data_IF_805111132008
#
_entry.id   IF_805111132008
#
_cell.length_a   1.000
_cell.length_b   1.000
_cell.length_c   1.000
_cell.angle_alpha   90.00
_cell.angle_beta   90.00
_cell.angle_gamma   90.00
#
_symmetry.space_group_name_H-M   'P 1'
#
loop_
_entity.id
_entity.type
_entity.pdbx_description
1 polymer ?
#
# COMPACT_ATOMS: atom_id res chain seq x y z
N UNK A 1 9.93 -7.81 49.42
CA UNK A 1 9.56 -8.66 48.02
C UNK A 1 8.40 -7.48 47.10
N UNK A 2 8.65 -6.74 46.82
CA UNK A 2 7.61 -5.93 46.68
C UNK A 2 6.88 -6.34 44.69
N UNK A 3 5.81 -6.68 44.59
CA UNK A 3 5.21 -6.76 43.24
C UNK A 3 5.64 -5.75 42.58
N UNK A 4 6.06 -5.49 41.56
CA UNK A 4 6.17 -5.20 40.30
C UNK A 4 5.28 -5.37 39.46
N UNK A 5 4.30 -4.70 39.55
CA UNK A 5 2.81 -4.46 38.11
C UNK A 5 3.67 -3.74 36.99
N UNK A 6 4.51 -4.75 36.52
CA UNK A 6 4.61 -4.33 35.24
C UNK A 6 3.57 -3.56 34.22
N UNK A 7 3.99 -2.54 33.56
CA UNK A 7 3.31 -2.10 32.49
C UNK A 7 2.92 -2.75 31.40
N UNK A 8 1.25 -3.56 31.14
CA UNK A 8 1.63 -3.73 29.94
C UNK A 8 1.23 -3.37 29.13
N UNK A 9 1.16 -2.00 29.12
CA UNK A 9 1.10 -1.14 27.61
C UNK A 9 2.24 -0.54 26.51
N UNK A 10 3.61 -1.38 26.53
CA UNK A 10 4.72 -1.49 26.17
C UNK A 10 4.62 -2.54 24.87
N UNK A 11 3.85 -2.74 24.27
CA UNK A 11 4.19 -3.48 23.67
C UNK A 11 4.44 -2.48 21.99
N UNK A 12 6.08 -2.81 21.45
CA UNK A 12 6.38 -2.10 20.72
C UNK A 12 6.25 -2.04 19.41
N UNK A 13 4.95 -2.46 19.19
CA UNK A 13 4.50 -2.85 17.42
C UNK A 13 3.06 -1.80 17.25
N UNK A 14 2.89 -1.11 17.74
CA UNK A 14 1.89 0.01 16.94
C UNK A 14 1.84 -0.85 15.53
N UNK A 15 2.09 -1.12 14.91
CA UNK A 15 1.93 -1.65 13.43
C UNK A 15 0.59 -2.51 12.63
N UNK A 16 0.14 -3.17 13.90
CA UNK A 16 -0.54 -4.42 13.89
C UNK A 16 -1.68 -3.68 13.12
N UNK A 17 -2.30 -3.15 12.40
CA UNK A 17 -3.86 -2.79 12.04
C UNK A 17 -4.36 -4.17 12.04
N UNK A 18 -5.13 -4.80 13.09
CA UNK A 18 -5.99 -5.94 12.48
C UNK A 18 -6.92 -6.31 11.57
N UNK A 19 -6.70 -7.61 11.04
CA UNK A 19 -7.75 -7.56 9.66
C UNK A 19 -9.40 -6.93 10.28
N UNK A 20 -10.02 -6.88 11.38
CA UNK A 20 -11.43 -6.45 11.58
C UNK A 20 -11.13 -5.03 10.91
N UNK A 21 -10.07 -4.41 11.19
CA UNK A 21 -10.56 -2.81 10.66
C UNK A 21 -10.26 -2.47 9.02
N UNK A 22 -9.86 -3.81 8.70
CA UNK A 22 -9.97 -3.85 7.09
C UNK A 22 -11.04 -4.33 6.25
N UNK A 23 -11.66 -5.32 6.81
CA UNK A 23 -12.23 -6.27 6.94
C UNK A 23 -13.49 -6.02 5.42
N UNK A 24 -13.95 -4.22 5.77
CA UNK A 24 -15.05 -3.83 5.15
C UNK A 24 -14.49 -2.88 3.30
N UNK A 25 -13.47 -3.20 3.73
CA UNK A 25 -13.01 -2.86 2.27
C UNK A 25 -12.27 -4.28 1.88
N UNK A 26 -12.14 -5.29 2.32
CA UNK A 26 -11.79 -6.09 1.77
C UNK A 26 -13.06 -7.32 1.69
N UNK A 27 -13.90 -6.94 1.54
CA UNK A 27 -15.39 -7.59 0.89
C UNK A 27 -14.75 -7.97 -0.31
N UNK A 28 -15.54 -9.31 -0.76
CA UNK A 28 -16.00 -9.59 -2.03
C UNK A 28 -16.65 -8.55 -2.89
N UNK A 29 -17.98 -8.39 -2.48
CA UNK A 29 -19.09 -7.85 -2.84
C UNK A 29 -18.39 -6.04 -3.12
N UNK A 30 -17.28 -5.01 -2.43
CA UNK A 30 -17.09 -4.15 -2.70
C UNK A 30 -16.10 -4.53 -4.00
N UNK A 31 -15.11 -5.84 -4.16
CA UNK A 31 -14.31 -6.11 -5.07
C UNK A 31 -15.11 -5.94 -6.46
N UNK A 32 -16.14 -6.64 -6.06
CA UNK A 32 -16.93 -6.97 -7.54
C UNK A 32 -17.45 -5.98 -8.26
N UNK A 33 -18.84 -4.85 -7.22
CA UNK A 33 -19.80 -4.02 -7.24
C UNK A 33 -18.77 -2.48 -6.67
N UNK A 34 -18.30 -1.96 -7.52
CA UNK A 34 -17.80 -0.59 -7.42
C UNK A 34 -19.23 0.72 -7.37
N UNK A 35 -19.01 0.79 -5.83
CA UNK A 35 -20.19 1.59 -5.58
C UNK A 35 -20.12 3.24 -6.34
N UNK A 36 -18.51 3.68 -7.23
CA UNK A 36 -18.61 4.39 -7.55
C UNK A 36 -18.33 4.62 -8.99
N UNK A 37 -18.81 3.31 -9.51
CA UNK A 37 -19.76 3.06 -10.98
C UNK A 37 -21.00 3.96 -11.43
N UNK A 38 -21.33 4.80 -11.43
CA UNK A 38 -22.76 5.33 -12.29
C UNK A 38 -23.40 4.65 -13.02
N UNK A 39 -24.03 3.60 -13.33
CA UNK A 39 -24.77 3.33 -14.79
C UNK A 39 -25.49 4.08 -14.97
N UNK A 40 -24.92 3.68 -16.86
CA UNK A 40 -25.45 4.36 -17.96
C UNK A 40 -27.61 3.69 -17.57
N UNK A 41 -28.39 4.33 -17.38
CA UNK A 41 -30.06 3.59 -17.18
C UNK A 41 -29.88 3.03 -18.38
N UNK A 42 -30.22 1.93 -18.35
CA UNK A 42 -31.56 1.20 -19.73
C UNK A 42 -32.49 0.78 -19.58
N UNK A 43 -33.56 1.23 -19.91
CA UNK A 43 -34.53 0.43 -20.62
C UNK A 43 -34.23 -0.58 -21.74
N UNK A 44 -34.36 -1.78 -21.41
CA UNK A 44 -34.79 -3.06 -22.34
C UNK A 44 -35.32 -3.91 -21.05
N UNK A 45 -36.60 -4.34 -21.72
CA UNK A 45 -37.45 -5.33 -21.53
C UNK A 45 -37.50 -6.41 -22.44
N UNK A 46 -36.67 -8.07 -21.62
CA UNK A 46 -36.61 -9.33 -22.22
C UNK A 46 -37.09 -10.48 -20.76
N UNK A 47 -37.75 -11.35 -21.50
CA UNK A 47 -38.45 -12.57 -20.67
C UNK A 47 -37.44 -13.42 -19.56
N UNK A 48 -37.96 -13.89 -18.86
CA UNK A 48 -37.19 -14.45 -18.10
C UNK A 48 -37.49 -16.15 -18.52
N UNK A 49 -36.40 -17.03 -18.71
CA UNK A 49 -36.66 -18.30 -18.74
C UNK A 49 -36.48 -18.80 -17.50
N UNK A 50 -37.54 -19.63 -17.44
CA UNK A 50 -38.03 -20.23 -15.40
C UNK A 50 -37.12 -21.68 -15.59
N UNK A 51 -35.92 -21.53 -14.91
CA UNK A 51 -35.37 -22.36 -13.72
C UNK A 51 -34.00 -22.00 -12.60
N UNK A 52 -33.80 -22.12 -11.53
CA UNK A 52 -32.85 -22.41 -10.96
C UNK A 52 -33.16 -21.41 -9.92
N UNK A 53 -33.16 -21.61 -8.49
CA UNK A 53 -33.31 -21.15 -7.52
C UNK A 53 -31.97 -21.92 -6.86
N UNK A 54 -31.09 -21.47 -7.57
CA UNK A 54 -29.76 -22.31 -7.11
C UNK A 54 -28.54 -20.69 -6.52
N UNK A 55 -28.07 -21.12 -5.49
CA UNK A 55 -27.11 -20.13 -4.57
C UNK A 55 -25.70 -20.57 -5.58
N UNK A 56 -25.64 -19.01 -6.04
CA UNK A 56 -24.61 -19.07 -7.06
C UNK A 56 -22.59 -18.97 -6.22
N UNK A 57 -22.05 -19.42 -6.37
CA UNK A 57 -20.76 -19.08 -5.60
C UNK A 57 -19.71 -18.57 -6.54
N UNK A 58 -19.00 -17.46 -6.20
CA UNK A 58 -18.27 -16.48 -6.66
C UNK A 58 -16.75 -16.79 -5.79
N UNK A 59 -15.81 -17.29 -6.70
CA UNK A 59 -14.53 -17.43 -5.88
C UNK A 59 -13.69 -16.25 -6.74
N UNK A 60 -13.16 -15.77 -5.53
CA UNK A 60 -12.33 -14.32 -6.15
C UNK A 60 -10.45 -15.15 -5.36
N UNK A 61 -9.52 -14.20 -6.68
CA UNK A 61 -8.60 -14.76 -5.76
C UNK A 61 -7.96 -13.14 -5.33
N UNK A 62 -6.75 -13.49 -4.93
CA UNK A 62 -5.76 -12.23 -4.06
C UNK A 62 -4.89 -12.64 -3.74
N UNK A 63 -3.79 -11.21 -4.10
CA UNK A 63 -2.38 -11.62 -3.81
C UNK A 63 -2.09 -10.70 -2.66
N UNK A 64 -1.26 -11.10 -1.39
CA UNK A 64 -1.03 -10.53 -0.27
C UNK A 64 -0.09 -10.35 -0.66
N UNK A 65 0.48 -9.14 -0.47
CA UNK A 65 2.04 -8.19 -0.68
C UNK A 65 2.61 -8.20 0.63
N UNK A 66 4.00 -8.77 1.09
CA UNK A 66 5.07 -8.59 2.23
C UNK A 66 3.64 -8.95 3.16
N UNK A 67 3.80 -10.81 3.15
CA UNK A 67 2.26 -11.12 3.92
C UNK A 67 3.08 -11.16 5.39
N UNK A 68 4.26 -11.46 5.49
CA UNK A 68 4.74 -11.17 6.94
C UNK A 68 4.30 -12.52 7.78
N UNK A 69 3.31 -12.29 8.83
CA UNK A 69 2.80 -13.40 9.58
C UNK A 69 1.94 -13.77 8.71
N UNK A 70 1.13 -13.51 7.52
CA UNK A 70 -0.06 -13.67 6.77
C UNK A 70 -1.58 -14.04 7.33
N UNK A 71 -1.52 -13.55 8.44
CA UNK A 71 -2.33 -13.58 9.23
C UNK A 71 -3.84 -12.60 8.59
N UNK A 72 -3.67 -11.59 7.79
CA UNK A 72 -4.23 -11.13 6.94
C UNK A 72 -4.84 -12.26 5.60
N UNK A 73 -3.75 -12.91 5.02
CA UNK A 73 -4.17 -13.55 4.01
C UNK A 73 -4.68 -14.92 4.19
N UNK A 74 -4.95 -15.41 5.21
CA UNK A 74 -5.40 -16.58 6.17
C UNK A 74 -6.97 -15.85 6.62
N UNK A 75 -7.32 -14.70 6.69
CA UNK A 75 -8.48 -14.54 6.68
C UNK A 75 -9.54 -14.07 5.36
N UNK A 76 -8.55 -13.28 4.73
CA UNK A 76 -9.35 -13.41 3.36
C UNK A 76 -9.91 -14.71 3.24
N UNK A 77 -9.08 -15.59 2.82
CA UNK A 77 -9.58 -17.26 2.62
C UNK A 77 -10.89 -17.69 3.46
N UNK A 78 -11.09 -17.01 4.57
CA UNK A 78 -11.96 -17.59 5.35
C UNK A 78 -12.86 -16.64 5.69
N UNK A 79 -13.06 -15.44 4.67
CA UNK A 79 -13.98 -14.29 4.75
C UNK A 79 -15.32 -15.14 3.08
N UNK A 80 -16.28 -15.21 3.80
CA UNK A 80 -17.59 -15.39 3.41
C UNK A 80 -18.70 -14.56 3.56
N UNK A 81 -19.33 -14.22 2.47
CA UNK A 81 -20.26 -13.14 2.39
C UNK A 81 -21.16 -13.87 1.15
N UNK A 82 -22.51 -13.62 1.95
CA UNK A 82 -23.64 -13.87 1.11
C UNK A 82 -24.25 -12.43 0.50
N UNK A 83 -24.08 -12.33 -0.79
CA UNK A 83 -24.55 -11.34 -1.47
C UNK A 83 -26.26 -11.84 -2.12
N UNK A 84 -27.22 -10.56 -1.53
CA UNK A 84 -28.65 -10.29 -2.89
C UNK A 84 -28.45 -9.59 -3.05
N UNK A 85 -28.40 -9.46 -4.41
CA UNK A 85 -28.71 -8.68 -5.93
C UNK A 85 -30.06 -8.59 -6.45
N UNK A 86 -30.40 -7.16 -6.39
CA UNK A 86 -31.53 -7.19 -6.52
C UNK A 86 -31.67 -6.33 -7.62
N UNK A 87 -32.27 -6.80 -9.13
CA UNK A 87 -32.67 -6.30 -9.88
C UNK A 87 -34.11 -5.33 -10.01
N UNK A 88 -34.25 -4.35 -11.50
CA UNK A 88 -35.31 -3.40 -11.53
C UNK A 88 -36.58 -3.80 -11.91
N UNK A 89 -36.26 -5.89 -12.42
CA UNK A 89 -36.81 -6.91 -13.22
C UNK A 89 -37.55 -7.02 -12.06
N UNK A 90 -37.35 -7.20 -10.28
CA UNK A 90 -37.82 -7.48 -8.97
C UNK A 90 -37.08 -9.20 -9.11
N UNK A 91 -36.28 -9.11 -9.69
CA UNK A 91 -35.56 -10.53 -9.78
C UNK A 91 -34.31 -10.48 -8.76
N UNK A 92 -34.66 -11.73 -8.27
CA UNK A 92 -33.25 -11.51 -6.75
C UNK A 92 -32.73 -12.76 -7.04
N UNK A 93 -31.47 -12.38 -6.89
CA UNK A 93 -30.04 -13.15 -7.70
C UNK A 93 -29.67 -13.55 -6.01
N UNK A 94 -28.62 -14.78 -5.46
CA UNK A 94 -28.17 -15.17 -4.55
C UNK A 94 -26.74 -15.31 -5.02
N UNK A 95 -25.91 -14.64 -4.01
CA UNK A 95 -24.35 -15.40 -4.14
C UNK A 95 -23.93 -15.49 -2.54
N UNK A 96 -22.75 -16.77 -2.82
CA UNK A 96 -21.60 -16.93 -2.17
C UNK A 96 -20.55 -16.15 -2.29
N UNK A 97 -20.01 -14.94 -2.15
CA UNK A 97 -18.80 -14.85 -2.56
C UNK A 97 -17.49 -15.29 -1.53
N UNK A 98 -16.91 -15.56 -1.95
CA UNK A 98 -15.55 -15.64 -1.23
C UNK A 98 -13.95 -15.74 -1.82
N UNK A 99 -13.23 -15.58 -1.06
CA UNK A 99 -11.87 -15.78 -1.60
C UNK A 99 -11.45 -17.26 -1.58
N UNK A 100 -11.07 -17.72 -3.18
CA UNK A 100 -11.06 -19.18 -3.55
C UNK A 100 -9.81 -19.22 -3.66
N UNK A 101 -8.54 -18.56 -3.84
CA UNK A 101 -7.25 -18.27 -4.02
C UNK A 101 -6.41 -17.37 -3.56
N UNK A 102 -5.86 -17.13 -2.64
CA UNK A 102 -4.75 -16.25 -1.87
C UNK A 102 -3.40 -16.53 -2.08
N UNK A 103 -2.40 -15.93 -2.47
CA UNK A 103 -1.14 -16.31 -3.07
C UNK A 103 -0.40 -15.23 -2.25
N UNK A 104 0.18 -15.31 -1.04
CA UNK A 104 0.99 -14.68 0.34
C UNK A 104 2.54 -14.75 -0.73
N UNK A 105 2.84 -13.56 -0.48
CA UNK A 105 4.20 -13.05 -0.82
C UNK A 105 5.14 -12.20 -0.20
N UNK A 106 6.52 -12.58 0.05
CA UNK A 106 7.71 -11.79 0.45
C UNK A 106 9.16 -12.49 0.22
N UNK A 107 9.80 -11.07 0.98
CA UNK A 107 11.40 -11.48 0.75
C UNK A 107 11.93 -12.46 1.35
N UNK A 108 11.42 -12.47 2.85
CA UNK A 108 11.93 -13.42 3.88
C UNK A 108 11.38 -14.63 2.85
N UNK A 109 12.30 -15.85 3.07
CA UNK A 109 11.96 -17.08 2.66
C UNK A 109 11.75 -17.83 4.11
N UNK A 110 12.20 -17.25 5.22
CA UNK A 110 12.23 -17.94 7.00
C UNK A 110 10.81 -17.69 6.82
N UNK A 111 10.43 -16.44 7.05
CA UNK A 111 9.20 -16.18 6.90
C UNK A 111 8.03 -17.02 6.82
N UNK A 112 8.39 -17.16 4.66
CA UNK A 112 7.36 -17.76 4.69
C UNK A 112 7.13 -19.04 4.41
N UNK A 113 8.25 -19.83 4.93
CA UNK A 113 8.39 -20.96 5.30
C UNK A 113 7.43 -21.39 6.55
N UNK A 114 7.82 -20.70 7.16
CA UNK A 114 7.22 -20.76 8.77
C UNK A 114 5.73 -20.89 8.66
N UNK A 115 5.24 -19.78 8.09
CA UNK A 115 3.53 -19.77 7.70
C UNK A 115 3.14 -20.50 6.74
N UNK A 116 3.75 -21.27 5.67
CA UNK A 116 3.64 -22.32 4.98
C UNK A 116 3.19 -23.52 6.38
N UNK A 117 4.21 -23.56 6.72
CA UNK A 117 4.24 -24.90 7.85
C UNK A 117 3.09 -24.61 9.03
N UNK A 118 3.27 -23.34 9.40
CA UNK A 118 1.94 -23.12 10.48
C UNK A 118 0.18 -23.19 9.57
N UNK A 119 0.06 -23.23 8.29
CA UNK A 119 -1.21 -23.04 7.73
C UNK A 119 -1.60 -24.60 7.38
N UNK A 120 0.08 -25.60 7.00
CA UNK A 120 -0.18 -26.99 6.74
C UNK A 120 -0.92 -27.59 8.04
N UNK A 121 -0.50 -27.07 9.06
CA UNK A 121 -0.98 -27.30 10.11
C UNK A 121 -2.46 -27.76 10.46
N UNK A 122 -3.11 -26.30 9.98
CA UNK A 122 -4.16 -25.65 10.23
C UNK A 122 -5.06 -26.31 9.38
N UNK A 123 -4.71 -26.57 8.47
CA UNK A 123 -5.58 -26.96 7.25
C UNK A 123 -6.25 -28.37 7.07
N UNK A 124 -5.67 -29.97 8.20
CA UNK A 124 -5.53 -30.68 7.61
C UNK A 124 -7.21 -30.93 8.24
N UNK A 125 -7.78 -30.16 8.75
CA UNK A 125 -9.00 -30.06 9.33
C UNK A 125 -10.23 -29.52 9.02
N UNK A 126 -9.68 -28.83 7.60
CA UNK A 126 -10.98 -28.16 6.67
C UNK A 126 -10.80 -27.82 5.28
N UNK A 127 -11.50 -28.98 4.79
CA UNK A 127 -11.94 -29.67 3.33
C UNK A 127 -12.41 -28.76 2.38
N UNK A 128 -13.43 -27.34 3.39
CA UNK A 128 -14.14 -26.50 2.27
C UNK A 128 -12.73 -25.27 1.83
N UNK A 129 -12.13 -25.08 2.74
CA UNK A 129 -11.25 -23.97 2.94
C UNK A 129 -10.73 -23.70 1.34
N UNK A 130 -10.34 -22.06 0.86
CA UNK A 130 -9.98 -22.40 -0.71
C UNK A 130 -8.37 -22.65 -0.97
N UNK A 131 -7.55 -22.01 -1.79
CA UNK A 131 -6.30 -22.53 -2.19
C UNK A 131 -5.35 -21.15 -1.16
N UNK A 132 -4.06 -21.95 -0.63
CA UNK A 132 -3.35 -20.61 -0.46
C UNK A 132 -2.01 -20.92 -0.84
N UNK A 133 -1.27 -20.37 -1.39
CA UNK A 133 -0.02 -20.11 -1.99
C UNK A 133 0.58 -19.62 -1.15
N UNK A 134 2.47 -19.94 -1.34
CA UNK A 134 3.46 -19.12 -0.73
C UNK A 134 4.57 -19.15 -1.98
N UNK A 135 5.06 -17.41 -2.27
CA UNK A 135 5.92 -17.28 -2.95
C UNK A 135 7.16 -16.16 -2.89
N UNK A 136 8.22 -16.50 -2.81
CA UNK A 136 9.53 -15.41 -2.91
C UNK A 136 9.38 -14.77 -3.82
N UNK A 137 9.13 -13.74 -3.66
CA UNK A 137 9.15 -11.86 -4.62
C UNK A 137 10.09 -11.40 -3.98
N UNK A 138 11.19 -10.88 -4.95
CA UNK A 138 11.88 -9.96 -4.67
C UNK A 138 11.35 -8.63 -5.52
N UNK A 139 10.60 -7.45 -5.80
CA UNK A 139 10.35 -6.36 -6.36
C UNK A 139 11.71 -5.81 -6.80
N UNK A 140 13.22 -5.85 -6.42
CA UNK A 140 14.17 -5.05 -7.28
C UNK A 140 14.15 -5.77 -8.54
N UNK A 141 13.96 -7.05 -8.49
CA UNK A 141 14.18 -7.81 -9.79
C UNK A 141 12.93 -8.38 -10.18
N UNK A 142 12.66 -7.62 -11.86
CA UNK A 142 11.90 -8.41 -12.97
C UNK A 142 11.98 -9.42 -13.03
N UNK A 143 13.38 -10.08 -13.19
CA UNK A 143 12.78 -11.65 -13.56
C UNK A 143 12.30 -12.33 -12.81
N UNK A 144 12.83 -11.92 -11.11
CA UNK A 144 12.22 -13.10 -10.47
C UNK A 144 10.50 -12.62 -10.54
N UNK A 145 10.02 -11.59 -10.08
CA UNK A 145 8.70 -11.76 -10.22
C UNK A 145 8.33 -12.02 -11.48
N UNK A 146 8.76 -12.10 -12.38
CA UNK A 146 7.86 -12.43 -13.17
C UNK A 146 8.11 -14.56 -13.51
N UNK A 147 9.19 -15.03 -12.79
CA UNK A 147 9.07 -16.55 -12.52
C UNK A 147 8.11 -16.73 -11.39
N UNK A 148 7.92 -15.76 -10.56
CA UNK A 148 7.18 -16.11 -9.14
C UNK A 148 5.82 -16.17 -9.49
N UNK A 149 5.38 -15.22 -10.58
CA UNK A 149 3.76 -14.72 -10.83
C UNK A 149 3.27 -15.04 -12.25
N UNK A 150 4.34 -15.72 -13.09
CA UNK A 150 4.03 -15.84 -14.61
C UNK A 150 2.95 -16.52 -14.81
N UNK A 151 3.03 -17.68 -14.13
CA UNK A 151 1.58 -18.46 -14.61
C UNK A 151 0.41 -17.79 -14.43
N UNK A 152 0.19 -16.74 -13.48
CA UNK A 152 -1.21 -16.17 -13.53
C UNK A 152 -1.16 -14.94 -14.57
N UNK A 153 0.03 -15.01 -15.29
CA UNK A 153 -0.24 -13.77 -16.44
C UNK A 153 -0.59 -14.64 -17.47
N UNK A 154 -1.05 -15.57 -17.77
CA UNK A 154 -1.29 -16.25 -19.01
C UNK A 154 -2.57 -16.08 -19.69
N UNK A 155 -2.83 -16.39 -20.61
CA UNK A 155 -4.66 -16.86 -21.08
C UNK A 155 -4.87 -17.82 -20.88
N UNK A 156 -5.75 -17.40 -20.06
CA UNK A 156 -6.58 -18.17 -19.28
C UNK A 156 -5.93 -18.53 -17.63
N UNK A 157 -4.83 -17.78 -17.42
CA UNK A 157 -4.90 -17.36 -16.10
C UNK A 157 -5.39 -16.66 -15.24
N UNK A 158 -5.28 -17.11 -13.82
CA UNK A 158 -6.27 -16.35 -12.49
C UNK A 158 -5.87 -15.03 -12.65
N UNK A 159 -5.94 -13.74 -13.13
CA UNK A 159 -5.56 -12.74 -12.71
C UNK A 159 -6.15 -12.35 -11.30
N UNK A 160 -5.29 -10.72 -10.50
CA UNK A 160 -5.66 -10.97 -8.98
C UNK A 160 -7.30 -10.00 -9.29
N UNK A 161 -8.10 -10.56 -8.70
CA UNK A 161 -9.54 -9.42 -8.37
C UNK A 161 -8.50 -8.56 -7.17
N UNK A 162 -8.09 -9.18 -6.21
CA UNK A 162 -7.24 -7.92 -5.06
C UNK A 162 -5.94 -8.25 -5.14
N UNK A 163 -5.23 -7.11 -4.80
CA UNK A 163 -3.94 -7.45 -4.53
C UNK A 163 -3.98 -6.21 -3.33
N UNK A 164 -3.01 -7.09 -2.06
CA UNK A 164 -3.63 -6.12 -0.82
C UNK A 164 -2.05 -5.70 -0.58
N UNK A 165 -1.58 -5.23 0.14
CA UNK A 165 -0.37 -4.18 0.32
C UNK A 165 -0.56 -3.86 1.81
N UNK A 166 -0.10 -4.00 3.16
CA UNK A 166 0.02 -3.72 4.00
C UNK A 166 1.62 -3.31 4.63
N UNK A 167 1.41 -1.87 4.56
CA UNK A 167 2.87 -1.12 4.34
C UNK A 167 3.91 -2.03 4.05
N UNK A 168 3.84 -2.89 2.57
CA UNK A 168 5.34 -3.08 2.56
C UNK A 168 5.57 -1.99 1.67
N UNK A 169 5.13 -1.51 0.51
CA UNK A 169 5.16 0.19 0.10
C UNK A 169 5.74 0.80 0.82
N UNK A 170 5.48 1.10 1.95
CA UNK A 170 6.11 2.00 2.93
C UNK A 170 7.42 1.48 3.32
N UNK A 171 8.06 0.15 3.37
CA UNK A 171 8.99 -0.60 3.59
C UNK A 171 10.01 0.02 2.65
N UNK A 172 9.55 -0.70 1.23
CA UNK A 172 10.01 -0.12 0.17
C UNK A 172 10.88 1.15 -0.19
N UNK A 173 9.67 2.17 -0.23
CA UNK A 173 10.31 3.61 -0.10
C UNK A 173 11.50 3.98 0.95
N UNK A 174 11.69 3.25 2.00
CA UNK A 174 12.48 3.74 2.74
C UNK A 174 14.14 3.22 2.61
N UNK A 175 13.59 1.99 1.45
CA UNK A 175 14.80 1.41 1.34
C UNK A 175 15.03 1.70 -0.07
N UNK A 176 14.73 1.84 -1.23
CA UNK A 176 15.48 1.78 -2.96
C UNK A 176 14.13 2.24 -4.02
N UNK A 177 14.25 2.83 -4.81
CA UNK A 177 13.32 3.34 -5.67
C UNK A 177 12.90 2.19 -6.43
N UNK A 178 13.73 1.58 -7.01
CA UNK A 178 14.02 -0.14 -7.79
C UNK A 178 12.55 -1.05 -6.89
N UNK A 179 12.81 -1.04 -5.93
CA UNK A 179 12.14 -1.81 -5.42
C UNK A 179 10.47 -1.54 -5.31
N UNK A 180 10.24 -0.29 -4.66
CA UNK A 180 9.03 0.43 -5.51
C UNK A 180 9.09 0.27 -6.85
N UNK A 181 9.32 0.92 -7.65
CA UNK A 181 9.14 0.81 -9.22
C UNK A 181 8.87 -0.61 -9.47
N UNK A 182 9.33 -1.95 -9.14
CA UNK A 182 9.18 -3.15 -9.43
C UNK A 182 7.60 -3.83 -8.99
N UNK A 183 7.38 -3.23 -7.78
CA UNK A 183 6.23 -3.29 -6.69
C UNK A 183 4.80 -2.75 -7.66
N UNK A 184 5.08 -1.62 -8.22
CA UNK A 184 3.68 -0.83 -8.77
C UNK A 184 3.72 -1.63 -10.15
N UNK A 185 4.77 -1.43 -10.94
CA UNK A 185 4.67 -2.21 -11.79
C UNK A 185 3.78 -3.62 -11.70
N UNK A 186 4.92 -4.77 -11.10
CA UNK A 186 3.62 -5.94 -10.75
C UNK A 186 2.38 -6.24 -10.05
N UNK A 187 1.93 -5.16 -9.15
CA UNK A 187 0.66 -4.67 -8.93
C UNK A 187 -0.15 -4.44 -9.89
N UNK A 188 0.13 -3.72 -10.72
CA UNK A 188 -0.65 -2.95 -12.03
C UNK A 188 -1.00 -4.20 -13.11
N UNK A 189 0.56 -4.99 -12.96
CA UNK A 189 0.02 -6.02 -13.98
C UNK A 189 -0.74 -7.51 -13.70
N UNK A 190 -0.79 -7.32 -12.86
CA UNK A 190 -1.15 -8.80 -11.82
C UNK A 190 -2.80 -8.49 -11.72
N UNK A 191 -3.05 -7.51 -11.51
CA UNK A 191 -4.93 -6.97 -11.36
C UNK A 191 -5.81 -7.78 -12.81
N UNK A 192 -6.65 -7.83 -12.09
CA UNK A 192 -7.78 -8.07 -13.32
C UNK A 192 -7.93 -7.05 -14.27
N UNK A 193 -8.20 -7.00 -15.60
CA UNK A 193 -8.28 -6.20 -16.45
C UNK A 193 -10.09 -6.39 -16.86
N UNK A 194 -10.82 -5.39 -17.13
CA UNK A 194 -12.12 -5.37 -17.33
C UNK A 194 -12.22 -6.14 -18.46
N UNK A 195 -12.97 -7.20 -18.95
CA UNK A 195 -13.22 -7.29 -20.15
C UNK A 195 -13.90 -6.39 -21.75
N UNK A 196 -13.29 -6.72 -22.34
CA UNK A 196 -13.56 -6.10 -23.89
C UNK A 196 -14.68 -6.51 -24.49
N UNK A 197 -15.69 -6.71 -23.60
CA UNK A 197 -17.00 -6.95 -24.19
C UNK A 197 -17.75 -5.84 -24.90
N UNK A 198 -18.34 -5.99 -26.38
CA UNK A 198 -19.34 -4.80 -26.45
C UNK A 198 -20.95 -5.17 -25.99
N UNK A 199 -21.09 -5.90 -25.54
CA UNK A 199 -22.51 -6.68 -24.74
C UNK A 199 -22.32 -5.62 -23.55
N UNK A 200 -23.55 -4.70 -23.84
CA UNK A 200 -24.01 -3.43 -23.07
C UNK A 200 -24.63 -3.89 -21.79
N UNK A 201 -24.67 -5.58 -21.61
CA UNK A 201 -25.26 -5.87 -20.39
C UNK A 201 -23.96 -6.36 -19.36
N UNK A 202 -23.96 -5.42 -18.13
CA UNK A 202 -23.36 -5.76 -16.98
C UNK A 202 -23.32 -6.86 -16.62
N UNK A 203 -22.99 -8.08 -16.97
CA UNK A 203 -22.71 -9.24 -16.02
C UNK A 203 -22.29 -8.88 -15.66
N UNK A 204 -22.41 -9.55 -13.99
CA UNK A 204 -21.42 -9.56 -13.04
C UNK A 204 -20.24 -9.95 -13.15
N UNK A 205 -19.32 -9.53 -14.22
CA UNK A 205 -18.27 -10.16 -14.64
C UNK A 205 -17.12 -8.80 -15.55
N UNK A 206 -17.51 -7.76 -15.42
CA UNK A 206 -17.18 -6.55 -16.03
C UNK A 206 -16.26 -5.86 -14.96
N UNK A 207 -15.67 -6.32 -13.54
CA UNK A 207 -14.98 -5.71 -12.89
C UNK A 207 -13.48 -5.96 -13.36
N UNK A 208 -12.63 -4.60 -12.95
CA UNK A 208 -11.13 -4.28 -13.11
C UNK A 208 -11.12 -4.68 -11.29
N UNK A 209 -9.37 -5.25 -11.25
CA UNK A 209 -8.94 -5.50 -10.32
C UNK A 209 -8.71 -4.47 -8.87
N UNK A 210 -8.98 -4.62 -7.73
CA UNK A 210 -8.52 -3.57 -6.83
C UNK A 210 -7.42 -3.93 -6.21
N UNK A 211 -6.13 -3.12 -6.10
CA UNK A 211 -5.36 -2.60 -5.36
C UNK A 211 -5.76 -1.94 -3.70
N UNK A 212 -5.49 -2.59 -2.58
CA UNK A 212 -5.65 -2.20 -1.59
C UNK A 212 -4.27 -1.35 -0.92
N UNK A 213 -3.62 -0.45 -0.80
CA UNK A 213 -2.66 0.26 -0.11
C UNK A 213 -2.99 0.60 1.11
N UNK A 214 -2.24 0.10 2.27
CA UNK A 214 -2.63 0.67 3.93
C UNK A 214 -0.99 1.16 3.71
N UNK A 215 -0.90 2.68 4.18
CA UNK A 215 0.33 3.14 4.55
C UNK A 215 0.51 4.55 5.17
N UNK A 216 1.72 4.47 5.91
CA UNK A 216 1.90 5.79 6.92
C UNK A 216 2.66 6.98 6.37
N UNK A 217 2.73 6.51 5.08
CA UNK A 217 3.24 8.09 4.48
C UNK A 217 2.65 9.25 4.75
N UNK A 218 2.80 10.31 4.40
CA UNK A 218 1.84 11.64 4.08
C UNK A 218 0.85 11.10 2.89
N UNK A 219 -0.69 11.89 3.00
CA UNK A 219 -1.89 11.20 1.69
C UNK A 219 -1.37 11.87 0.67
N UNK A 220 -1.06 13.09 0.93
CA UNK A 220 -0.45 13.81 -0.41
C UNK A 220 0.30 12.98 -1.53
N UNK A 221 1.51 12.99 -1.07
CA UNK A 221 2.37 12.14 -1.50
C UNK A 221 2.51 11.07 -2.02
N UNK A 222 1.60 9.97 -1.29
CA UNK A 222 1.00 8.80 -1.99
C UNK A 222 -0.09 8.78 -2.81
N UNK A 223 -1.09 9.82 -2.34
CA UNK A 223 -1.94 10.26 -3.38
C UNK A 223 -1.15 10.42 -5.20
N UNK A 224 -0.08 11.17 -5.22
CA UNK A 224 -0.02 12.07 -5.94
C UNK A 224 1.31 10.69 -7.01
N UNK A 225 1.72 9.91 -5.90
CA UNK A 225 2.46 8.89 -6.78
C UNK A 225 1.58 8.29 -7.79
N UNK A 226 0.60 7.87 -7.08
CA UNK A 226 -0.46 6.52 -7.12
C UNK A 226 -1.39 6.89 -8.58
N UNK A 227 -1.97 8.31 -8.54
CA UNK A 227 -2.38 9.09 -9.39
C UNK A 227 -2.04 9.54 -10.90
N UNK A 228 -0.72 9.61 -10.51
CA UNK A 228 -0.22 10.38 -11.91
C UNK A 228 0.92 9.12 -12.39
N UNK A 229 1.05 7.98 -11.93
CA UNK A 229 1.24 6.77 -12.32
C UNK A 229 1.45 6.17 -13.78
N UNK A 230 3.10 6.54 -14.44
CA UNK A 230 2.52 6.90 -15.76
C UNK A 230 2.31 5.13 -16.22
N UNK A 231 1.31 5.45 -17.34
CA UNK A 231 0.84 4.06 -18.27
C UNK A 231 -0.45 3.46 -17.37
N UNK A 232 -0.27 3.70 -16.14
CA UNK A 232 -1.80 3.61 -14.97
C UNK A 232 -2.79 3.87 -15.64
N UNK A 233 -3.93 2.97 -15.84
CA UNK A 233 -5.04 3.34 -15.98
C UNK A 233 -6.04 2.54 -14.48
N UNK A 234 -6.07 3.51 -13.35
CA UNK A 234 -6.98 3.26 -12.79
C UNK A 234 -7.62 4.73 -11.87
N UNK A 235 -8.77 4.24 -11.10
CA UNK A 235 -9.23 5.40 -10.10
C UNK A 235 -8.59 5.30 -8.93
N UNK A 236 -8.40 6.33 -8.62
CA UNK A 236 -7.42 6.22 -7.06
C UNK A 236 -7.99 6.54 -6.12
N UNK A 237 -8.91 6.13 -4.78
CA UNK A 237 -9.85 6.55 -4.15
C UNK A 237 -8.42 6.64 -2.24
N UNK A 238 -9.54 7.23 -1.70
CA UNK A 238 -8.49 7.73 -0.33
C UNK A 238 -9.75 7.96 0.90
N UNK A 239 -9.35 7.12 1.65
CA UNK A 239 -10.43 6.78 3.40
C UNK A 239 -9.07 6.74 3.77
N UNK A 240 -9.42 7.21 5.33
CA UNK A 240 -8.39 7.47 6.59
C UNK A 240 -9.39 6.03 7.61
N UNK A 241 -9.10 5.29 8.00
CA UNK A 241 -9.45 3.82 8.80
C UNK A 241 -9.12 4.14 10.31
N UNK A 242 -10.04 3.56 11.14
CA UNK A 242 -9.77 3.40 12.66
C UNK A 242 -8.78 2.50 12.32
N UNK A 243 -7.96 2.35 13.15
CA UNK A 243 -7.07 1.13 13.92
C UNK A 243 -7.75 0.40 14.76
N UNK A 244 -7.63 -0.65 14.62
CA UNK A 244 -7.89 -1.28 16.04
C UNK A 244 -6.41 -2.03 16.12
N UNK A 245 -5.78 -1.89 17.46
CA UNK A 245 -4.27 -2.62 17.38
C UNK A 245 -4.44 -4.24 18.04
N UNK A 246 -3.91 -4.92 17.30
CA UNK A 246 -3.60 -6.55 17.57
C UNK A 246 -3.27 -6.15 19.39
N UNK A 247 -4.07 -6.46 20.48
CA UNK A 247 -3.43 -7.02 21.43
C UNK A 247 -2.68 -8.44 21.67
N UNK A 248 -1.46 -8.13 21.18
CA UNK A 248 -0.55 -9.42 21.08
C UNK A 248 -0.69 -10.12 22.36
N UNK A 249 -0.96 -9.47 23.49
CA UNK A 249 -0.76 -10.97 24.39
C UNK A 249 -2.12 -11.47 25.27
N UNK A 250 -2.71 -11.23 24.33
CA UNK A 250 -4.04 -12.21 24.99
C UNK A 250 -5.25 -12.43 24.54
N UNK A 251 -4.90 -12.38 22.73
CA UNK A 251 -6.13 -13.03 21.63
C UNK A 251 -5.29 -13.76 21.15
N UNK A 252 -4.09 -14.53 20.91
CA UNK A 252 -3.65 -15.61 20.06
C UNK A 252 -4.32 -16.59 20.10
N UNK A 253 -4.79 -16.72 21.36
CA UNK A 253 -6.32 -18.53 21.20
C UNK A 253 -7.68 -17.48 20.84
N UNK A 254 -7.60 -16.47 20.83
CA UNK A 254 -9.22 -16.10 20.28
C UNK A 254 -9.25 -15.69 18.83
N UNK A 255 -8.46 -15.15 18.57
CA UNK A 255 -8.07 -14.84 16.93
C UNK A 255 -8.38 -16.24 15.85
N UNK A 256 -8.12 -17.14 16.73
CA UNK A 256 -8.39 -18.76 16.27
C UNK A 256 -10.01 -18.93 15.98
N UNK A 257 -10.75 -17.87 17.36
CA UNK A 257 -12.15 -18.52 17.18
C UNK A 257 -13.35 -17.54 16.99
N UNK A 258 -12.47 -16.73 15.58
CA UNK A 258 -13.46 -15.55 15.16
C UNK A 258 -14.61 -16.74 14.20
N UNK A 259 -15.52 -16.71 14.79
CA UNK A 259 -16.30 -17.27 13.90
C UNK A 259 -16.64 -16.23 13.20
N UNK A 260 -16.61 -15.79 11.91
CA UNK A 260 -16.94 -15.06 11.08
C UNK A 260 -18.11 -15.31 10.98
N UNK A 261 -18.80 -14.08 11.80
CA UNK A 261 -20.23 -13.85 11.45
C UNK A 261 -20.54 -13.78 10.31
N UNK A 262 -21.90 -14.42 9.97
CA UNK A 262 -22.12 -14.63 8.20
C UNK A 262 -22.33 -13.02 7.86
N UNK A 263 -21.65 -12.56 7.16
CA UNK A 263 -22.15 -11.23 6.99
C UNK A 263 -22.98 -11.15 5.13
N UNK A 264 -23.86 -10.46 5.37
CA UNK A 264 -25.30 -10.16 4.64
C UNK A 264 -24.64 -9.27 4.05
N UNK A 265 -25.08 -9.31 2.62
CA UNK A 265 -24.44 -7.69 1.88
C UNK A 265 -25.79 -7.73 1.14
N UNK A 266 -26.59 -6.61 0.94
CA UNK A 266 -27.15 -6.52 -0.32
C UNK A 266 -27.39 -5.33 -1.11
N UNK A 267 -27.43 -5.60 -2.07
CA UNK A 267 -26.97 -4.92 -3.03
C UNK A 267 -28.10 -4.29 -4.03
N UNK A 268 -28.40 -3.41 -4.28
CA UNK A 268 -29.40 -2.72 -5.39
C UNK A 268 -28.83 -1.52 -6.58
N UNK A 269 -28.99 -2.63 -8.04
CA UNK A 269 -28.76 -2.10 -9.09
C UNK A 269 -29.19 -0.78 -9.26
N UNK A 270 -30.32 -0.48 -9.08
CA UNK A 270 -30.91 0.72 -9.13
C UNK A 270 -30.66 2.07 -8.50
N UNK A 271 -30.18 1.67 -7.37
CA UNK A 271 -29.71 2.79 -6.18
C UNK A 271 -28.36 2.62 -6.40
N UNK A 272 -27.27 2.02 -7.13
CA UNK A 272 -25.64 1.68 -7.02
C UNK A 272 -25.14 1.62 -5.34
N UNK A 273 -26.24 0.86 -4.41
CA UNK A 273 -26.19 1.07 -3.31
C UNK A 273 -25.80 -0.07 -2.79
N UNK A 274 -24.28 -0.19 -1.70
CA UNK A 274 -24.32 -1.55 -1.13
C UNK A 274 -24.72 -1.21 0.33
N UNK A 275 -25.64 -2.01 1.02
CA UNK A 275 -25.97 -2.06 2.34
C UNK A 275 -25.01 -3.84 3.07
N UNK A 276 -24.63 -3.42 3.93
CA UNK A 276 -23.81 -4.83 5.04
C UNK A 276 -24.17 -4.99 6.23
N UNK A 277 -24.32 -6.16 6.46
CA UNK A 277 -25.06 -6.12 7.80
C UNK A 277 -23.61 -7.45 8.85
N UNK A 278 -23.57 -7.42 9.75
CA UNK A 278 -23.05 -8.17 10.52
C UNK A 278 -21.22 -7.88 10.66
N UNK A 279 -21.33 -6.78 9.99
CA UNK A 279 -19.22 -6.44 10.45
C UNK A 279 -19.70 -5.47 11.69
N UNK A 280 -19.01 -5.81 12.61
CA UNK A 280 -19.23 -5.57 13.65
C UNK A 280 -18.30 -4.38 14.04
N UNK A 281 -18.55 -2.87 13.44
CA UNK A 281 -17.98 -1.70 13.91
C UNK A 281 -18.50 -1.45 15.27
N UNK A 282 -17.44 -2.44 16.25
CA UNK A 282 -17.75 -1.79 17.69
C UNK A 282 -17.08 0.13 18.12
N UNK A 283 -18.53 0.42 17.49
CA UNK A 283 -18.73 2.28 17.91
C UNK A 283 -19.66 2.79 16.89
N UNK A 284 -20.58 3.13 17.59
CA UNK A 284 -21.90 4.37 16.53
C UNK A 284 -20.85 5.32 16.37
N UNK A 285 -20.60 4.98 14.52
CA UNK A 285 -20.51 6.03 14.08
C UNK A 285 -21.46 7.78 14.65
N UNK A 286 -20.98 8.20 15.78
CA UNK A 286 -21.67 9.36 15.39
C UNK A 286 -21.03 10.03 14.57
N UNK A 287 -21.87 10.26 13.98
CA UNK A 287 -22.32 11.74 12.67
C UNK A 287 -21.85 13.01 13.18
N UNK A 288 -20.64 13.51 13.53
CA UNK A 288 -20.36 14.26 13.43
C UNK A 288 -20.25 14.72 12.43
N UNK A 289 -20.44 15.43 11.82
CA UNK A 289 -20.57 16.09 10.50
C UNK A 289 -19.35 18.08 11.37
N UNK A 290 -18.55 17.76 11.35
CA UNK A 290 -17.62 18.39 11.77
C UNK A 290 -17.24 18.83 10.49
N UNK A 291 -17.70 20.22 10.07
CA UNK A 291 -17.68 21.20 9.15
C UNK A 291 -16.04 21.90 9.50
N UNK A 292 -15.37 21.82 10.27
CA UNK A 292 -13.91 21.65 10.79
C UNK A 292 -13.02 20.35 9.64
N UNK A 293 -12.61 21.21 8.10
CA UNK A 293 -11.53 21.06 8.00
C UNK A 293 -10.43 20.05 9.16
N UNK A 294 -10.68 18.82 9.37
CA UNK A 294 -9.73 18.01 10.11
C UNK A 294 -8.31 18.25 9.69
N UNK A 295 -7.38 19.17 9.82
CA UNK A 295 -6.45 18.94 9.90
C UNK A 295 -5.50 17.71 10.47
N UNK A 296 -5.93 16.93 9.70
CA UNK A 296 -5.43 15.64 9.48
C UNK A 296 -4.19 15.43 9.88
N UNK A 297 -3.91 14.74 10.88
CA UNK A 297 -2.52 14.78 11.31
C UNK A 297 -1.07 14.13 9.83
N UNK A 298 -2.07 13.50 9.08
CA UNK A 298 -1.60 12.90 7.49
C UNK A 298 -1.50 14.42 6.65
N UNK A 299 -1.70 15.63 6.94
CA UNK A 299 -1.74 16.74 5.75
C UNK A 299 -1.07 17.98 6.08
N UNK A 300 -0.08 17.97 7.27
CA UNK A 300 0.32 19.10 8.04
C UNK A 300 1.72 18.93 7.41
N UNK A 301 2.32 18.17 6.73
CA UNK A 301 3.93 17.97 6.68
C UNK A 301 5.07 18.35 8.00
N UNK A 302 4.33 18.12 9.31
CA UNK A 302 4.75 17.78 10.38
C UNK A 302 4.42 16.67 11.42
N UNK A 303 5.70 15.79 11.18
CA UNK A 303 5.54 14.46 11.94
C UNK A 303 5.30 15.00 13.32
N UNK A 304 3.99 15.42 14.14
CA UNK A 304 3.64 15.69 15.48
C UNK A 304 2.71 14.45 15.69
N UNK A 305 3.17 13.57 15.66
CA UNK A 305 1.83 12.18 16.23
C UNK A 305 0.76 12.29 17.08
N UNK A 306 -0.04 13.01 16.92
CA UNK A 306 -1.18 13.18 17.88
C UNK A 306 -2.21 11.90 18.04
N UNK A 307 -3.24 12.09 19.19
CA UNK A 307 -4.19 10.51 19.38
C UNK A 307 -4.58 9.46 18.19
N UNK A 308 -4.89 10.96 16.93
CA UNK A 308 -5.85 10.61 15.66
C UNK A 308 -4.78 9.83 15.33
N UNK A 309 -3.56 10.08 15.13
CA UNK A 309 -2.78 9.56 14.20
C UNK A 309 -2.28 8.35 14.69
N UNK A 310 -2.45 7.87 15.77
CA UNK A 310 -2.13 6.77 16.36
C UNK A 310 -3.70 5.83 16.35
N UNK A 311 -4.57 6.36 16.06
CA UNK A 311 -6.16 5.70 16.29
C UNK A 311 -5.94 5.04 14.16
N UNK A 312 -5.67 6.10 13.92
CA UNK A 312 -5.85 5.98 12.05
C UNK A 312 -4.89 5.65 11.30
N UNK A 313 -5.47 4.79 9.43
CA UNK A 313 -4.42 4.60 9.18
C UNK A 313 -4.99 5.32 7.85
N UNK A 314 -4.08 5.52 6.82
CA UNK A 314 -4.19 6.09 5.07
C UNK A 314 -4.30 4.70 4.79
N UNK A 315 -5.85 4.81 3.70
CA UNK A 315 -6.04 3.51 2.92
C UNK A 315 -6.21 4.51 1.31
N UNK A 316 -5.28 3.53 0.57
CA UNK A 316 -5.68 3.93 -0.99
C UNK A 316 -6.60 2.58 -1.39
N UNK A 317 -7.29 2.52 -1.83
CA UNK A 317 -8.13 1.89 -2.99
C UNK A 317 -7.81 2.47 -4.77
N UNK A 318 -7.14 1.41 -5.72
CA UNK A 318 -6.53 1.54 -6.91
C UNK A 318 -7.66 0.61 -7.66
N UNK A 319 -8.61 1.01 -8.26
CA UNK A 319 -8.98 0.12 -9.27
C UNK A 319 -8.77 0.41 -10.51
N UNK A 320 -8.23 -1.01 -11.06
CA UNK A 320 -7.80 -0.81 -12.50
C UNK A 320 -9.01 -0.87 -13.77
N UNK A 321 -8.98 0.47 -14.55
CA UNK A 321 -10.21 0.39 -15.60
C UNK A 321 -9.93 -0.26 -16.59
N UNK A 322 -10.87 -0.19 -17.86
CA UNK A 322 -11.07 -0.97 -18.93
C UNK A 322 -10.15 0.17 -19.92
N UNK A 323 -9.24 -0.05 -20.43
CA UNK A 323 -8.60 0.43 -21.44
C UNK A 323 -9.25 0.68 -22.93
N UNK A 324 -9.54 1.92 -23.57
CA UNK A 324 -9.74 1.87 -24.77
C UNK A 324 -9.06 1.53 -25.72
N UNK A 325 -7.73 0.91 -25.69
CA UNK A 325 -6.84 1.00 -26.52
C UNK A 325 -6.57 -0.67 -26.86
N UNK A 326 -6.80 -1.32 -27.38
CA UNK A 326 -6.38 -2.90 -27.51
C UNK A 326 -5.07 -3.09 -27.79
N UNK A 327 -4.10 -2.04 -27.99
CA UNK A 327 -2.84 -1.47 -28.25
C UNK A 327 -2.01 -1.86 -26.76
N UNK A 328 -2.63 -0.94 -25.75
CA UNK A 328 -2.57 -0.82 -24.40
C UNK A 328 -2.07 -2.06 -23.27
N UNK A 329 -1.12 -2.20 -23.14
CA UNK A 329 -0.58 -3.52 -22.54
C UNK A 329 -0.57 -3.41 -21.14
N UNK A 330 -0.62 -4.61 -20.71
CA UNK A 330 -0.94 -4.67 -18.82
C UNK A 330 0.16 -4.22 -18.57
N UNK A 331 0.91 -3.77 -19.15
CA UNK A 331 2.31 -3.12 -18.51
C UNK A 331 2.51 -2.10 -18.58
N UNK A 332 3.21 -1.64 -17.41
CA UNK A 332 3.82 -0.56 -17.18
C UNK A 332 5.08 -0.18 -17.94
N UNK A 333 5.64 1.03 -18.39
CA UNK A 333 6.84 1.29 -18.48
C UNK A 333 7.94 1.08 -17.16
N UNK A 334 8.66 0.18 -16.75
CA UNK A 334 9.36 0.40 -15.62
C UNK A 334 10.44 2.18 -15.69
N UNK A 335 10.98 2.50 -16.60
CA UNK A 335 11.80 3.02 -16.65
C UNK A 335 10.89 4.86 -16.17
N UNK A 336 9.58 4.81 -16.63
CA UNK A 336 9.13 5.79 -16.80
C UNK A 336 8.16 5.73 -15.55
N UNK A 337 7.87 4.47 -14.90
CA UNK A 337 7.49 4.40 -13.13
C UNK A 337 8.44 4.75 -12.51
N UNK A 338 9.85 3.94 -12.19
CA UNK A 338 11.09 4.71 -12.02
C UNK A 338 11.52 6.28 -12.15
N UNK A 339 11.60 6.72 -12.98
CA UNK A 339 11.69 8.41 -12.91
C UNK A 339 10.69 8.42 -11.93
N UNK A 340 8.93 8.70 -12.18
CA UNK A 340 8.12 9.17 -11.70
C UNK A 340 8.06 9.10 -9.81
N UNK A 341 8.80 7.84 -9.46
CA UNK A 341 9.11 7.31 -8.36
C UNK A 341 9.80 8.21 -7.49
N UNK A 342 10.96 8.43 -8.59
CA UNK A 342 12.58 9.07 -7.62
C UNK A 342 11.78 10.71 -7.94
N UNK A 343 11.02 11.44 -8.97
CA UNK A 343 10.66 12.52 -9.20
C UNK A 343 9.54 12.77 -8.03
N UNK A 344 8.32 12.17 -7.30
CA UNK A 344 7.71 12.19 -6.35
C UNK A 344 8.55 12.08 -4.95
N UNK A 345 9.31 11.13 -4.59
CA UNK A 345 10.60 11.17 -3.71
C UNK A 345 10.98 12.41 -3.60
N UNK A 346 11.82 12.92 -4.06
CA UNK A 346 12.52 13.93 -4.23
C UNK A 346 11.86 15.34 -4.06
N UNK A 347 11.00 15.77 -4.93
CA UNK A 347 9.78 16.84 -4.65
C UNK A 347 9.14 16.75 -3.48
N UNK A 348 9.06 15.80 -2.66
CA UNK A 348 8.39 15.41 -1.09
C UNK A 348 9.60 16.25 -0.57
N UNK A 349 10.47 15.40 -0.34
CA UNK A 349 11.75 15.63 0.39
C UNK A 349 12.24 17.18 0.04
N UNK A 350 12.10 17.82 -0.78
CA UNK A 350 12.23 19.18 -1.08
C UNK A 350 11.69 20.29 -0.35
N UNK A 351 10.45 19.52 -0.95
CA UNK A 351 9.59 20.13 -0.12
C UNK A 351 8.89 20.41 1.63
N UNK A 352 9.15 19.17 1.93
CA UNK A 352 8.69 18.59 3.35
C UNK A 352 9.61 18.78 4.25
N UNK A 353 11.11 18.60 4.12
CA UNK A 353 12.03 18.56 4.50
C UNK A 353 13.78 18.67 4.05
N UNK A 354 13.54 19.89 3.44
CA UNK A 354 14.32 20.54 2.71
C UNK A 354 15.76 20.13 3.82
N UNK A 355 16.90 20.10 3.34
CA UNK A 355 18.18 20.01 3.80
C UNK A 355 19.31 20.96 3.70
N UNK A 356 18.85 21.84 3.18
CA UNK A 356 18.98 23.11 3.39
C UNK A 356 18.08 24.21 2.79
N UNK A 357 17.55 24.90 4.45
CA UNK A 357 16.72 25.94 4.54
C UNK A 357 17.85 26.98 4.14
N UNK A 358 16.73 28.59 4.18
CA UNK A 358 17.37 29.62 4.23
C UNK A 358 18.67 30.01 5.27
N UNK A 359 17.80 29.50 6.69
CA UNK A 359 18.29 29.64 8.00
C UNK A 359 19.91 28.91 7.81
N UNK A 360 19.60 27.21 7.48
CA UNK A 360 20.97 26.27 8.07
C UNK A 360 21.94 27.02 6.47
N UNK A 361 21.53 27.30 5.19
CA UNK A 361 22.66 28.12 4.71
C UNK A 361 23.12 29.30 4.90
N UNK A 362 22.63 29.75 5.31
CA UNK A 362 23.19 31.19 6.16
C UNK A 362 24.30 30.85 7.67
N UNK A 363 24.12 29.59 8.27
CA UNK A 363 24.68 29.07 9.60
C UNK A 363 25.46 28.54 9.09
N UNK A 364 25.77 27.69 8.38
CA UNK A 364 26.71 26.71 7.43
C UNK A 364 28.04 28.09 7.13
N UNK A 365 27.22 29.37 6.38
CA UNK A 365 27.96 30.13 5.49
C UNK A 365 28.89 30.77 6.72
N UNK A 366 28.57 31.05 7.83
CA UNK A 366 29.02 31.99 8.81
C UNK A 366 30.00 30.78 9.65
N UNK A 367 29.80 29.45 10.10
CA UNK A 367 30.88 28.50 10.29
C UNK A 367 31.64 28.51 9.66
N UNK A 368 31.31 28.41 7.74
CA UNK A 368 32.90 28.30 7.32
C UNK A 368 33.76 29.71 7.18
N UNK A 369 32.79 30.94 7.21
CA UNK A 369 33.78 32.48 7.31
C UNK A 369 34.68 32.22 8.63
N UNK A 370 34.19 31.86 10.21
CA UNK A 370 35.21 31.46 11.32
C UNK A 370 35.97 31.05 11.39
N UNK A 371 35.99 29.75 10.06
CA UNK A 371 37.51 29.20 9.53
C UNK A 371 38.78 29.40 8.70
N UNK A 372 38.22 30.22 7.81
CA UNK A 372 38.69 30.75 6.81
C UNK A 372 39.25 32.11 6.96
N UNK A 373 39.91 32.69 7.87
CA UNK A 373 40.16 33.77 7.90
C UNK A 373 41.29 34.10 7.31
N UNK A 374 42.18 33.39 6.23
CA UNK A 374 43.67 33.77 5.92
C UNK A 374 43.61 32.92 4.92
N UNK A 375 42.55 32.41 3.92
CA UNK A 375 42.88 32.39 2.31
C UNK A 375 41.59 31.69 1.72
N UNK A 376 41.59 31.47 0.29
CA UNK A 376 40.97 30.81 -0.36
C UNK A 376 39.52 29.83 0.23
N UNK A 377 38.72 30.13 1.08
CA UNK A 377 38.05 29.80 2.06
C UNK A 377 37.25 28.10 1.46
N UNK A 378 38.46 26.91 1.83
CA UNK A 378 38.48 25.52 1.68
C UNK A 378 38.40 24.97 3.18
N UNK A 379 37.67 24.01 3.43
CA UNK A 379 37.88 23.20 5.20
C UNK A 379 38.13 21.87 4.48
N UNK A 380 39.24 20.93 5.39
CA UNK A 380 39.00 19.89 4.93
C UNK A 380 37.61 19.02 5.36
N UNK A 381 37.91 17.97 4.48
CA UNK A 381 36.49 16.97 4.69
C UNK A 381 35.35 16.80 6.18
N UNK A 382 36.82 16.60 7.05
CA UNK A 382 35.93 16.27 8.67
C UNK A 382 35.66 17.38 8.98
N UNK A 383 36.31 18.91 8.74
CA UNK A 383 35.71 19.70 9.56
C UNK A 383 34.26 20.17 8.47
N UNK A 384 33.96 19.83 7.52
CA UNK A 384 32.95 20.06 6.65
C UNK A 384 31.80 19.21 7.19
N UNK A 385 31.84 17.70 7.29
CA UNK A 385 30.83 17.10 8.09
C UNK A 385 30.62 17.53 9.47
N UNK A 386 31.64 18.23 10.17
CA UNK A 386 31.00 18.32 11.57
C UNK A 386 30.75 19.82 11.43
N UNK A 387 30.21 20.33 10.31
CA UNK A 387 29.45 21.88 9.99
C UNK A 387 28.30 21.65 9.67
N UNK A 388 28.67 20.52 8.49
CA UNK A 388 27.39 20.36 7.57
C UNK A 388 26.02 19.65 8.10
N UNK A 389 26.20 18.34 9.39
CA UNK A 389 25.45 18.06 10.05
C UNK A 389 25.40 18.40 11.33
N UNK A 390 24.08 17.98 11.91
CA UNK A 390 23.86 18.49 13.35
C UNK A 390 24.16 17.06 14.27
N UNK A 391 24.43 17.51 15.13
CA UNK A 391 24.83 16.04 16.35
C UNK A 391 23.86 14.92 16.21
N UNK A 392 22.76 15.60 16.07
CA UNK A 392 21.39 14.40 15.79
C UNK A 392 21.46 13.56 14.07
N UNK A 393 21.83 14.24 13.34
CA UNK A 393 22.14 13.77 11.90
C UNK A 393 22.96 12.94 12.44
N UNK A 394 24.21 13.39 12.54
CA UNK A 394 25.99 12.14 12.84
C UNK A 394 25.48 11.40 13.78
N UNK A 395 24.29 11.22 14.35
CA UNK A 395 23.89 9.82 14.90
C UNK A 395 23.56 8.79 13.84
N UNK A 396 23.03 9.06 12.75
CA UNK A 396 22.29 8.23 11.73
C UNK A 396 23.24 8.18 10.34
N UNK A 397 24.03 9.11 9.75
CA UNK A 397 25.01 9.07 9.16
C UNK A 397 26.56 9.34 9.98
N UNK A 398 27.03 8.67 9.99
CA UNK A 398 28.44 7.79 10.53
C UNK A 398 29.31 8.80 9.82
N UNK A 399 30.73 8.84 9.95
CA UNK A 399 31.16 9.88 9.04
C UNK A 399 31.87 9.00 7.58
N UNK A 400 32.05 7.59 7.31
CA UNK A 400 32.57 6.82 7.08
C UNK A 400 31.41 7.15 5.98
N UNK A 401 29.99 6.69 6.17
CA UNK A 401 28.60 6.74 5.38
C UNK A 401 29.18 7.93 4.62
N UNK A 402 29.07 9.05 5.14
CA UNK A 402 29.29 10.30 4.63
C UNK A 402 30.48 10.36 3.53
N UNK A 403 31.67 10.31 3.70
CA UNK A 403 32.40 9.86 2.75
C UNK A 403 32.70 8.92 1.20
N UNK A 404 31.55 8.01 1.54
CA UNK A 404 30.90 7.21 0.82
C UNK A 404 30.07 8.18 -0.08
N UNK A 405 29.29 9.23 0.00
CA UNK A 405 28.16 10.09 -0.23
C UNK A 405 29.25 11.01 -0.79
N UNK A 406 30.25 11.50 -0.07
CA UNK A 406 31.05 12.48 -0.88
C UNK A 406 32.10 11.96 -2.21
N UNK A 407 32.49 10.72 -2.12
CA UNK A 407 32.97 10.02 -3.12
C UNK A 407 32.36 9.79 -4.08
N UNK A 408 31.14 8.96 -4.04
CA UNK A 408 29.91 9.43 -5.19
C UNK A 408 29.75 10.69 -5.68
N UNK A 409 29.65 11.74 -5.17
CA UNK A 409 29.13 13.22 -5.55
C UNK A 409 30.74 13.74 -6.53
N UNK A 410 31.80 13.27 -5.93
CA UNK A 410 33.17 13.69 -6.47
C UNK A 410 33.59 12.60 -8.02
N UNK A 411 32.58 11.86 -7.86
CA UNK A 411 32.59 11.25 -9.08
C UNK A 411 31.58 11.42 -10.36
N UNK A 412 30.60 12.32 -9.94
CA UNK A 412 29.54 12.38 -11.10
C UNK A 412 30.50 13.85 -11.29
N UNK A 413 30.96 14.83 -10.90
CA UNK A 413 31.63 16.06 -10.41
C UNK A 413 32.81 16.54 -11.02
N UNK A 414 32.74 16.07 -12.40
CA UNK A 414 34.66 16.55 -12.76
C UNK A 414 34.84 18.15 -12.29
N UNK A 415 33.92 19.01 -12.25
CA UNK A 415 35.03 20.28 -11.73
C UNK A 415 35.34 20.62 -10.09
N UNK A 416 35.06 19.26 -9.45
CA UNK A 416 35.80 19.30 -8.00
C UNK A 416 37.25 18.61 -8.23
N UNK A 417 37.73 19.39 -7.92
CA UNK A 417 39.50 19.41 -8.14
C UNK A 417 39.99 19.08 -7.02
N UNK A 418 39.68 19.18 -5.36
CA UNK A 418 40.22 19.22 -4.50
C UNK A 418 39.07 17.40 -3.66
N UNK A 419 39.43 16.49 -3.46
CA UNK A 419 38.78 15.58 -2.87
C UNK A 419 39.24 15.73 -1.47
N UNK A 420 39.66 15.90 -0.81
CA UNK A 420 40.31 16.39 0.41
C UNK A 420 40.04 17.41 0.97
N UNK A 421 38.92 18.28 0.54
CA UNK A 421 38.53 19.67 1.18
C UNK A 421 37.09 20.08 0.42
N UNK A 422 36.28 20.74 1.15
CA UNK A 422 35.20 21.38 0.24
C UNK A 422 35.45 23.02 0.32
N UNK A 423 34.75 24.13 -1.07
CA UNK A 423 34.51 24.97 -0.48
C UNK A 423 33.09 25.24 0.04
N UNK A 424 32.58 26.41 0.83
CA UNK A 424 31.34 26.56 0.82
C UNK A 424 30.25 26.79 -0.12
N UNK A 425 30.59 26.94 -1.69
CA UNK A 425 29.74 26.43 -2.64
C UNK A 425 29.85 25.06 -3.09
N UNK A 426 30.88 24.12 -2.87
CA UNK A 426 30.48 22.76 -2.85
C UNK A 426 30.00 22.02 -2.09
N UNK A 427 29.74 22.62 -0.21
CA UNK A 427 29.35 22.23 0.39
C UNK A 427 27.84 22.38 -0.11
N UNK A 428 27.55 23.50 0.18
CA UNK A 428 26.25 23.47 -0.18
C UNK A 428 25.61 22.58 -1.71
N UNK A 429 26.55 22.75 -2.36
CA UNK A 429 25.89 21.55 -3.79
C UNK A 429 25.71 20.54 -3.02
N UNK A 430 26.51 19.98 -2.45
CA UNK A 430 26.56 18.24 -2.11
C UNK A 430 25.59 18.41 -1.39
N UNK A 431 25.13 19.40 -0.34
CA UNK A 431 23.71 18.83 0.47
C UNK A 431 22.57 19.12 -0.27
N UNK A 432 22.69 19.92 -1.34
CA UNK A 432 21.20 19.48 -2.04
C UNK A 432 21.36 18.61 -3.73
N UNK A 433 22.44 17.87 -3.47
CA UNK A 433 22.62 16.80 -4.33
C UNK A 433 21.99 15.37 -3.53
N UNK A 434 22.95 15.36 -2.25
CA UNK A 434 22.77 14.69 -1.07
C UNK A 434 20.96 14.53 -0.50
N UNK A 435 19.88 15.52 -1.28
CA UNK A 435 18.65 15.62 -1.15
C UNK A 435 18.06 15.49 -2.10
#
# INVERSE_FOLDING_TARGET
MANSTQDKSNAPFEWLTNFASLQHLLLPSRIVFDPASALPSKDTEEQPSDEVNGTNTLKLNALHVGCGTSTVGESLLLLRENVTVSDASSDVQRYIMQYGHVVNVDIDHSALNSMQLRWKGRAQDNTEVGEMEWRYIDFSREDKCREALGSFYQPGGGFFDLVLDKSTFDCLLCAESEAVTGLLCEVYHALRVPPMTNEERMTPFQWGGVYVLVTFHPVDFVREMLTNLPGAQWSVHHEIVRRQVEDVGIDAERATNVSFEEITTRYDWATNCITSSGIRNDEELTDETNDQVTKSAWSSGRFEPDENYRRTISVFTCRKLRTNSPAQRNTLDREEVRRHVEQCCNEHYKTTNPMVTTEREQEISLAFAKFTTVGPGTLDIRQCYDILFTDAEREHLEYEYFLEDWHAYCENHTDVTARDSMTLKVALDFLREMQ
#
